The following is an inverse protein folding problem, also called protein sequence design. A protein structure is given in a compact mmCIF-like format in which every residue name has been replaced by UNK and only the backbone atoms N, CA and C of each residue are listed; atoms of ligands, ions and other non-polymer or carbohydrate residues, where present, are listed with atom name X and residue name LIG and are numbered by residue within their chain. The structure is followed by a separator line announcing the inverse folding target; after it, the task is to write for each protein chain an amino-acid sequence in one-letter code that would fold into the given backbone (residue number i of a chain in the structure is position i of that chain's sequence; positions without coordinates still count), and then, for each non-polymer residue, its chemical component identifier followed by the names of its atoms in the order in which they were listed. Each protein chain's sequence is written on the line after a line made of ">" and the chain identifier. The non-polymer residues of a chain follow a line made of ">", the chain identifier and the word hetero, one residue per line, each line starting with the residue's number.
data_IF_409814766313
#
_entry.id   IF_409814766313
#
_cell.length_a   1.000
_cell.length_b   1.000
_cell.length_c   1.000
_cell.angle_alpha   90.00
_cell.angle_beta   90.00
_cell.angle_gamma   90.00
#
_symmetry.space_group_name_H-M   'P 1'
#
loop_
_entity.id
_entity.type
_entity.pdbx_description
1 polymer ?
#
# COMPACT_ATOMS: atom_id res chain seq x y z
N UNK A 1 -6.23 22.22 2.30
CA UNK A 1 -6.11 21.20 1.26
C UNK A 1 -5.59 19.73 1.31
N UNK A 2 -6.28 18.89 0.37
CA UNK A 2 -6.21 17.93 1.00
C UNK A 2 -5.47 17.14 0.19
N UNK A 3 -3.89 16.97 0.68
CA UNK A 3 -3.22 15.88 -0.45
C UNK A 3 -3.48 14.72 -0.98
N UNK A 4 -3.51 14.54 -2.15
CA UNK A 4 -3.80 13.29 -2.67
C UNK A 4 -2.77 12.22 -2.28
N UNK A 5 -1.69 12.23 -1.97
CA UNK A 5 0.41 12.10 -1.78
C UNK A 5 0.02 11.05 -0.85
N UNK A 6 -1.07 10.83 -0.31
CA UNK A 6 -1.46 9.82 0.77
C UNK A 6 -2.81 8.42 0.36
N UNK A 7 -2.95 8.64 -0.98
CA UNK A 7 -4.19 7.88 -1.01
C UNK A 7 -3.36 6.54 -2.03
N UNK A 8 -4.66 5.93 -1.43
CA UNK A 8 -4.13 4.72 -2.56
C UNK A 8 -5.58 4.26 -3.50
N UNK A 9 -5.35 4.03 -4.31
CA UNK A 9 -6.48 3.65 -5.20
C UNK A 9 -5.75 2.42 -6.56
N UNK A 10 -5.98 1.47 -6.79
CA UNK A 10 -5.89 0.60 -7.97
C UNK A 10 -6.68 0.28 -8.83
N UNK A 11 -6.20 0.09 -10.35
CA UNK A 11 -7.21 -0.26 -11.12
C UNK A 11 -7.09 -1.60 -11.54
N UNK A 12 -7.91 -2.18 -12.40
CA UNK A 12 -7.40 -3.16 -12.51
C UNK A 12 -6.99 -3.31 -13.63
N UNK A 13 -6.44 -2.50 -14.49
CA UNK A 13 -5.24 -2.40 -15.21
C UNK A 13 -3.56 -2.59 -14.38
N UNK A 14 -3.58 -1.74 -13.75
CA UNK A 14 -2.60 -2.05 -12.71
C UNK A 14 -2.26 -3.73 -12.36
N UNK A 15 -3.27 -4.01 -11.97
CA UNK A 15 -3.26 -5.60 -11.31
C UNK A 15 -2.57 -6.45 -12.51
N UNK A 16 -3.68 -6.40 -13.57
CA UNK A 16 -3.26 -7.07 -14.97
C UNK A 16 -1.81 -6.98 -15.32
N UNK A 17 -0.99 -5.67 -15.52
CA UNK A 17 0.32 -5.17 -15.59
C UNK A 17 1.20 -6.35 -14.59
N UNK A 18 0.92 -6.24 -13.62
CA UNK A 18 1.42 -6.82 -12.53
C UNK A 18 1.25 -8.08 -12.95
N UNK A 19 0.45 -9.33 -12.87
CA UNK A 19 0.17 -10.24 -13.52
C UNK A 19 1.33 -10.72 -14.61
N UNK A 20 0.97 -9.70 -15.60
CA UNK A 20 2.06 -10.44 -17.00
C UNK A 20 3.23 -10.20 -16.55
N UNK A 21 4.05 -9.43 -15.98
CA UNK A 21 5.50 -9.47 -15.17
C UNK A 21 5.96 -10.05 -14.47
N UNK A 22 5.26 -10.47 -13.59
CA UNK A 22 5.18 -11.52 -12.17
C UNK A 22 4.84 -12.92 -12.94
N UNK A 23 4.48 -13.23 -13.62
CA UNK A 23 4.17 -14.80 -14.04
C UNK A 23 3.25 -15.27 -12.62
N UNK A 24 3.06 -14.76 -11.56
CA UNK A 24 2.50 -15.37 -10.64
C UNK A 24 1.35 -15.78 -10.38
N UNK A 25 0.95 -16.46 -11.14
CA UNK A 25 -0.40 -16.94 -10.96
C UNK A 25 -1.45 -17.35 -10.19
N UNK A 26 -2.06 -16.57 -8.81
CA UNK A 26 -2.49 -16.94 -8.28
C UNK A 26 -4.07 -16.34 -8.23
N UNK A 27 -4.94 -17.70 -8.26
CA UNK A 27 -6.30 -17.62 -9.08
C UNK A 27 -6.87 -16.81 -7.98
N UNK A 28 -6.83 -16.83 -6.59
CA UNK A 28 -7.40 -15.57 -5.29
C UNK A 28 -7.14 -14.21 -6.07
N UNK A 29 -6.23 -13.90 -6.67
CA UNK A 29 -6.11 -12.50 -6.98
C UNK A 29 -7.07 -12.27 -8.29
N UNK A 30 -7.42 -12.85 -8.63
CA UNK A 30 -8.44 -12.54 -9.83
C UNK A 30 -9.83 -12.06 -9.91
N UNK A 31 -10.34 -12.23 -8.62
CA UNK A 31 -11.61 -11.58 -8.40
C UNK A 31 -11.60 -9.95 -8.03
N UNK A 32 -10.09 -9.19 -8.26
CA UNK A 32 -10.16 -8.28 -8.24
C UNK A 32 -9.43 -7.72 -6.84
N UNK A 33 -8.61 -8.53 -6.38
CA UNK A 33 -8.29 -8.24 -4.38
C UNK A 33 -6.98 -8.01 -5.63
N UNK A 34 -6.25 -6.95 -4.64
CA UNK A 34 -5.18 -6.13 -4.55
C UNK A 34 -4.31 -7.08 -4.17
N UNK A 35 -2.74 -7.35 -4.79
CA UNK A 35 -1.54 -7.85 -4.50
C UNK A 35 -0.84 -7.41 -3.39
N UNK A 36 -0.84 -7.85 -2.36
CA UNK A 36 -0.15 -7.54 -0.83
C UNK A 36 0.90 -6.28 -1.19
N UNK A 37 2.01 -7.25 -2.71
CA UNK A 37 3.45 -6.88 -2.57
C UNK A 37 3.14 -5.17 -3.16
N UNK A 38 2.09 -4.85 -4.09
CA UNK A 38 1.59 -3.71 -4.78
C UNK A 38 1.19 -2.52 -3.65
N UNK A 39 0.52 -3.16 -2.56
CA UNK A 39 0.06 -2.12 -1.72
C UNK A 39 0.98 -1.69 -0.71
N UNK A 40 2.60 -2.69 -0.63
CA UNK A 40 3.40 -2.45 0.05
C UNK A 40 4.46 -1.56 -0.45
N UNK A 41 4.65 -1.80 -1.86
CA UNK A 41 5.09 -1.16 -2.77
C UNK A 41 4.84 0.59 -2.74
N UNK A 42 3.70 0.90 -2.98
CA UNK A 42 2.83 1.81 -3.31
C UNK A 42 2.96 2.18 -1.38
N UNK A 43 2.37 1.92 -0.43
CA UNK A 43 2.80 2.84 0.37
C UNK A 43 4.27 2.80 1.20
N UNK A 44 5.36 2.11 0.73
CA UNK A 44 6.44 2.88 1.07
C UNK A 44 7.24 3.98 0.26
N UNK A 45 6.63 4.17 -0.91
CA UNK A 45 6.48 5.17 -2.38
C UNK A 45 5.99 6.44 -1.05
N UNK A 46 5.21 6.09 -0.29
CA UNK A 46 4.31 7.32 0.19
C UNK A 46 4.87 8.12 0.91
N UNK A 47 5.33 6.69 2.10
CA UNK A 47 6.14 6.87 3.71
C UNK A 47 7.41 7.77 3.17
N UNK A 48 8.21 7.27 2.44
CA UNK A 48 9.10 7.70 2.11
C UNK A 48 9.78 9.14 1.39
N UNK A 49 8.70 9.56 0.81
CA UNK A 49 8.24 11.24 -0.10
C UNK A 49 7.76 11.74 1.10
N UNK A 50 7.03 11.50 2.32
CA UNK A 50 6.80 11.94 3.81
C UNK A 50 7.66 12.39 4.02
N UNK A 51 8.25 11.27 5.26
CA UNK A 51 9.38 11.47 5.89
C UNK A 51 10.67 11.56 5.21
N UNK A 52 11.01 11.75 3.72
CA UNK A 52 12.01 12.90 3.16
C UNK A 52 13.31 11.14 3.47
N UNK A 53 12.69 10.09 3.18
CA UNK A 53 13.99 8.94 3.39
C UNK A 53 14.67 8.58 1.98
N UNK A 54 15.51 8.61 2.23
CA UNK A 54 17.32 8.45 0.98
C UNK A 54 17.33 6.69 1.05
N UNK A 55 16.73 5.82 1.86
CA UNK A 55 17.52 4.67 2.05
C UNK A 55 16.40 3.95 3.40
N UNK A 56 15.40 3.12 2.88
CA UNK A 56 14.96 2.41 3.94
C UNK A 56 15.48 1.36 4.94
N UNK A 57 15.99 1.25 5.84
CA UNK A 57 16.41 0.25 6.49
C UNK A 57 15.63 -0.62 7.06
N UNK A 58 14.72 0.04 7.93
CA UNK A 58 13.30 -1.19 7.76
C UNK A 58 12.45 -1.16 7.45
N UNK A 59 11.26 -2.22 7.10
CA UNK A 59 9.73 -1.55 6.73
C UNK A 59 9.26 -3.05 7.24
N UNK A 60 8.48 -2.89 7.83
CA UNK A 60 7.28 -4.22 7.91
C UNK A 60 5.88 -3.68 8.04
N UNK A 61 5.57 -4.46 7.38
CA UNK A 61 3.50 -4.37 7.09
C UNK A 61 2.70 -5.81 7.74
N UNK A 62 1.81 -5.16 8.04
CA UNK A 62 0.59 -6.27 8.57
C UNK A 62 -0.45 -5.75 7.74
N UNK A 63 -0.72 -6.95 7.30
CA UNK A 63 -2.34 -6.82 6.46
C UNK A 63 -3.52 -6.99 7.27
N UNK A 64 -4.70 -6.84 7.67
CA UNK A 64 -5.27 -6.50 8.41
C UNK A 64 -6.91 -7.22 7.50
N UNK A 65 -7.02 -6.76 6.84
CA UNK A 65 -8.36 -6.64 5.57
C UNK A 65 -7.94 -6.46 4.37
N UNK A 66 -8.44 -7.22 3.36
CA UNK A 66 -8.00 -7.06 2.35
C UNK A 66 -8.65 -5.54 1.48
N UNK A 67 -7.23 -5.44 0.08
CA UNK A 67 -7.91 -4.03 -0.80
C UNK A 67 -8.58 -5.19 -1.99
N UNK A 68 -9.57 -3.89 -2.58
CA UNK A 68 -9.93 -4.41 -4.22
C UNK A 68 -9.93 -3.70 -5.03
N UNK A 69 -9.79 -3.45 -6.03
CA UNK A 69 -9.44 -2.58 -7.32
C UNK A 69 -10.51 -1.67 -7.29
N UNK A 70 -9.85 -0.65 -7.42
CA UNK A 70 -11.36 0.34 -7.36
C UNK A 70 -11.75 1.27 -5.75
N UNK A 71 -11.49 0.69 -4.74
CA UNK A 71 -11.85 0.76 -3.38
C UNK A 71 -10.58 2.10 -3.36
N UNK A 72 -10.70 3.29 -2.52
CA UNK A 72 -10.12 4.44 -1.87
C UNK A 72 -9.82 3.90 -0.65
N UNK A 73 -8.55 3.82 -0.22
CA UNK A 73 -7.56 3.91 0.86
C UNK A 73 -6.41 5.26 0.85
N UNK A 74 -6.37 5.21 2.85
CA UNK A 74 -5.14 6.27 2.61
C UNK A 74 -4.03 5.87 3.62
N UNK A 75 -3.06 6.13 3.69
CA UNK A 75 -2.11 6.43 4.47
C UNK A 75 -2.38 6.78 5.47
N UNK A 76 -1.87 7.13 6.95
CA UNK A 76 -2.18 7.75 8.46
C UNK A 76 -0.85 7.32 8.72
N UNK A 77 -0.31 8.73 8.51
CA UNK A 77 1.26 8.85 9.61
C UNK A 77 0.83 8.98 10.73
N UNK A 78 1.72 7.94 11.78
CA UNK A 78 1.38 8.77 13.27
C UNK A 78 2.54 9.49 13.71
N UNK A 79 3.29 8.56 14.12
CA UNK A 79 4.95 9.11 14.90
C UNK A 79 5.89 8.62 13.53
N UNK A 80 6.85 8.88 13.76
CA UNK A 80 7.74 8.87 12.56
C UNK A 80 8.41 7.54 12.87
N UNK A 81 8.18 6.98 11.20
CA UNK A 81 8.36 5.52 10.94
C UNK A 81 6.91 4.85 11.13
N UNK A 82 5.99 5.01 11.75
CA UNK A 82 4.65 4.48 12.14
C UNK A 82 3.46 5.16 11.33
N UNK A 83 3.00 3.83 10.83
CA UNK A 83 1.93 3.90 10.19
C UNK A 83 0.98 3.03 9.74
N UNK A 84 -0.64 3.67 9.67
CA UNK A 84 -2.00 2.53 9.20
C UNK A 84 -2.21 3.21 8.27
N UNK A 85 -2.93 2.04 7.64
CA UNK A 85 -4.03 2.25 6.21
C UNK A 85 -5.27 2.05 6.40
N UNK A 86 -5.79 2.79 6.20
CA UNK A 86 -7.35 2.70 6.25
C UNK A 86 -8.41 3.07 5.01
N UNK A 87 -9.17 2.42 5.16
CA UNK A 87 -10.18 2.42 4.16
C UNK A 87 -11.90 2.88 4.85
N UNK A 88 -12.25 4.11 4.64
CA UNK A 88 -13.02 4.76 5.17
C UNK A 88 -12.88 4.42 6.49
N UNK A 89 -13.64 3.66 7.60
CA UNK A 89 -13.42 3.57 9.06
C UNK A 89 -13.03 2.13 9.43
N UNK A 90 -12.30 1.27 8.55
CA UNK A 90 -11.60 0.29 9.01
C UNK A 90 -10.31 0.69 8.53
N UNK A 91 -9.17 0.03 9.59
CA UNK A 91 -7.75 -0.23 9.30
C UNK A 91 -7.60 -1.27 8.80
N UNK A 92 -7.03 -1.43 7.61
CA UNK A 92 -6.86 -2.30 6.72
C UNK A 92 -4.90 -2.84 6.57
N UNK A 93 -3.96 -2.19 7.30
CA UNK A 93 -3.09 -2.58 7.25
C UNK A 93 -2.17 -1.56 8.09
N UNK A 94 -0.92 -1.64 8.66
CA UNK A 94 -0.30 -0.72 9.36
C UNK A 94 1.41 -1.99 9.73
N UNK A 95 1.84 -0.51 10.21
CA UNK A 95 3.52 -1.09 10.21
C UNK A 95 4.35 -0.11 10.46
N UNK A 96 5.75 -0.29 10.41
CA UNK A 96 6.63 0.04 10.69
C UNK A 96 7.46 0.50 9.10
N UNK A 97 8.06 1.77 9.38
CA UNK A 97 9.25 2.11 7.91
C UNK A 97 10.19 2.80 8.16
N UNK A 98 11.28 2.67 8.40
CA UNK A 98 12.31 3.46 9.10
C UNK A 98 13.47 3.47 8.49
N UNK A 99 13.86 4.62 7.75
CA UNK A 99 14.96 5.19 6.64
C UNK A 99 15.71 6.39 7.43
N UNK A 100 16.55 6.47 6.63
CA UNK A 100 17.33 7.87 6.59
C UNK A 100 17.93 8.24 5.44
#
# INVERSE_FOLDING_TARGET
>A
MTSKANCLLFSLEELQAYKKISRDVNLIHDAGLVFGILIMARVEAILSAHWDYQAITKYEYKFLKPLFVGERAQVEFLREGEFEVWRENECIGKGVCIGK
#
